data_IF_952573915249
#
_entry.id   IF_952573915249
#
_cell.length_a   1.000
_cell.length_b   1.000
_cell.length_c   1.000
_cell.angle_alpha   90.00
_cell.angle_beta   90.00
_cell.angle_gamma   90.00
#
_symmetry.space_group_name_H-M   'P 1'
#
loop_
_entity.id
_entity.type
_entity.pdbx_description
1 polymer ?
#
# COMPACT_ATOMS: atom_id res chain seq x y z
N UNK A 1 7.31 23.77 -10.66
CA UNK A 1 8.00 23.64 -9.35
C UNK A 1 7.03 22.83 -8.66
N UNK A 2 6.82 21.93 -7.87
CA UNK A 2 6.20 21.38 -7.23
C UNK A 2 7.50 20.90 -6.07
N UNK A 3 7.56 21.52 -4.75
CA UNK A 3 8.44 20.33 -4.19
C UNK A 3 8.09 19.55 -3.62
N UNK A 4 9.00 18.19 -4.23
CA UNK A 4 8.82 16.48 -4.46
C UNK A 4 8.77 16.17 -2.41
N UNK A 5 7.63 16.05 -1.64
CA UNK A 5 7.62 15.17 -0.95
C UNK A 5 7.83 14.23 -1.02
N UNK A 6 9.06 13.58 -0.05
CA UNK A 6 9.74 12.72 -0.43
C UNK A 6 8.70 11.29 -0.68
N UNK A 7 8.30 10.34 -1.19
CA UNK A 7 7.16 9.78 -1.85
C UNK A 7 7.26 8.71 -0.49
N UNK A 8 8.05 8.27 0.01
CA UNK A 8 8.48 7.44 0.71
C UNK A 8 7.44 7.31 2.00
N UNK A 9 7.71 9.14 2.26
CA UNK A 9 6.43 9.58 3.89
C UNK A 9 5.18 9.25 3.13
N UNK A 10 4.97 9.88 2.11
CA UNK A 10 3.32 9.28 1.57
C UNK A 10 3.05 8.02 1.74
N UNK A 11 3.79 7.03 0.90
CA UNK A 11 3.86 5.47 1.20
C UNK A 11 3.54 4.94 2.80
N UNK A 12 4.61 5.49 3.58
CA UNK A 12 4.84 5.39 4.96
C UNK A 12 3.24 5.54 5.63
N UNK A 13 2.76 7.10 4.94
CA UNK A 13 1.22 7.12 5.65
C UNK A 13 0.11 6.39 5.32
N UNK A 14 0.00 6.53 4.11
CA UNK A 14 -0.86 5.43 3.52
C UNK A 14 -1.10 4.27 4.12
N UNK A 15 -0.25 3.47 4.32
CA UNK A 15 0.01 2.21 4.69
C UNK A 15 -0.31 1.86 6.13
N UNK A 16 0.30 3.05 7.04
CA UNK A 16 -0.33 3.39 8.27
C UNK A 16 -1.78 3.06 8.85
N UNK A 17 -2.50 4.34 8.03
CA UNK A 17 -3.67 3.83 7.59
C UNK A 17 -4.37 3.29 7.80
N UNK A 18 -3.76 2.28 6.40
CA UNK A 18 -4.29 0.92 5.99
C UNK A 18 -4.29 -0.17 7.08
N UNK A 19 -3.18 -0.18 7.96
CA UNK A 19 -2.83 -0.81 9.34
C UNK A 19 -4.15 -0.72 10.17
N UNK A 20 -4.00 0.38 10.62
CA UNK A 20 -5.15 1.15 11.57
C UNK A 20 -6.57 0.54 10.80
N UNK A 21 -6.96 0.65 9.25
CA UNK A 21 -8.20 -0.27 8.94
C UNK A 21 -8.32 -1.35 9.27
N UNK A 22 -7.26 -2.19 9.14
CA UNK A 22 -7.43 -3.94 9.52
C UNK A 22 -7.67 -4.03 11.06
N UNK A 23 -6.58 -3.59 11.93
CA UNK A 23 -7.45 -3.57 13.04
C UNK A 23 -9.26 -2.79 13.32
N UNK A 24 -9.21 -1.74 13.02
CA UNK A 24 -10.65 -1.21 12.75
C UNK A 24 -11.50 -2.75 12.66
N UNK A 25 -11.39 -2.99 11.20
CA UNK A 25 -12.79 -4.23 11.00
C UNK A 25 -12.61 -5.24 11.75
N UNK A 26 -10.97 -5.65 12.70
CA UNK A 26 -11.23 -6.78 12.81
C UNK A 26 -12.04 -6.30 14.79
N UNK A 27 -12.08 -5.05 15.02
CA UNK A 27 -12.76 -4.43 16.54
C UNK A 27 -13.98 -4.17 16.40
N UNK A 28 -14.60 -3.31 15.82
CA UNK A 28 -15.32 -2.87 15.11
C UNK A 28 -16.90 -3.13 15.65
N UNK A 29 -17.50 -3.10 16.70
CA UNK A 29 -18.65 -3.47 17.38
C UNK A 29 -19.96 -3.11 16.66
N UNK A 30 -19.77 -1.82 16.20
CA UNK A 30 -20.55 -1.22 15.25
C UNK A 30 -20.90 -0.17 14.33
N UNK A 31 -21.85 0.42 13.47
CA UNK A 31 -21.63 0.52 11.82
C UNK A 31 -20.90 1.68 12.09
N UNK A 32 -21.41 2.57 13.53
CA UNK A 32 -20.64 4.38 12.95
C UNK A 32 -18.85 4.08 13.07
N UNK A 33 -18.09 2.24 14.07
CA UNK A 33 -16.83 2.47 14.13
C UNK A 33 -16.39 1.93 12.43
N UNK A 34 -17.09 1.11 11.86
CA UNK A 34 -17.19 0.78 10.79
C UNK A 34 -16.81 1.93 9.49
N UNK A 35 -17.40 2.99 9.43
CA UNK A 35 -17.63 3.98 8.86
C UNK A 35 -16.66 5.06 9.44
N UNK A 36 -15.98 5.04 10.51
CA UNK A 36 -15.18 5.77 10.54
C UNK A 36 -13.54 4.87 10.64
N UNK A 37 -13.72 3.61 10.15
CA UNK A 37 -12.83 2.89 9.72
C UNK A 37 -12.95 3.13 8.17
N UNK A 38 -14.05 2.61 7.20
CA UNK A 38 -13.80 3.38 6.05
C UNK A 38 -13.53 4.95 5.76
N UNK A 39 -14.01 5.40 6.11
CA UNK A 39 -13.52 7.08 6.45
C UNK A 39 -11.75 7.24 5.98
N UNK A 40 -11.07 6.64 7.47
CA UNK A 40 -9.44 6.36 7.10
C UNK A 40 -9.35 5.50 5.92
N UNK A 41 -9.83 4.50 5.86
CA UNK A 41 -9.29 3.47 4.14
C UNK A 41 -9.49 4.42 3.20
N UNK A 42 -10.39 5.57 3.13
CA UNK A 42 -10.63 6.60 1.98
C UNK A 42 -9.06 7.53 1.91
N UNK A 43 -8.90 8.24 2.59
CA UNK A 43 -8.25 8.68 2.88
C UNK A 43 -6.35 8.01 2.94
N UNK A 44 -6.43 6.80 3.43
CA UNK A 44 -5.26 6.46 2.94
C UNK A 44 -4.96 6.04 1.51
N UNK A 45 -6.18 5.50 1.09
CA UNK A 45 -6.49 5.35 -0.90
C UNK A 45 -5.74 6.47 -1.29
N UNK A 46 -6.62 7.29 -0.69
CA UNK A 46 -5.88 8.88 -1.98
C UNK A 46 -4.86 9.41 -2.09
N UNK A 47 -4.01 8.78 -0.85
CA UNK A 47 -2.96 9.10 -0.56
C UNK A 47 -2.20 8.11 -1.69
N UNK A 48 -1.74 7.01 -1.26
CA UNK A 48 -1.25 5.71 -1.75
C UNK A 48 -1.01 5.73 -2.67
N UNK A 49 -2.82 5.09 -3.49
CA UNK A 49 -2.68 4.67 -4.98
C UNK A 49 -2.37 5.99 -6.00
N UNK A 50 -2.29 7.42 -5.82
CA UNK A 50 -1.74 7.96 -6.78
C UNK A 50 -0.25 8.00 -6.80
N UNK A 51 0.78 7.78 -5.50
CA UNK A 51 1.82 7.46 -5.84
C UNK A 51 2.54 6.44 -6.35
N UNK A 52 2.19 5.45 -5.69
CA UNK A 52 2.22 4.11 -6.83
C UNK A 52 2.63 4.02 -8.31
N UNK A 53 1.40 5.01 -8.49
CA UNK A 53 0.50 4.50 -10.02
C UNK A 53 2.06 5.94 -10.74
N UNK A 54 2.58 6.70 -9.65
CA UNK A 54 3.15 7.38 -10.08
C UNK A 54 4.54 7.23 -10.07
N UNK A 55 4.64 5.92 -9.00
CA UNK A 55 6.37 5.28 -8.87
C UNK A 55 6.89 4.51 -10.19
N UNK A 56 5.15 3.30 -10.66
CA UNK A 56 5.62 3.10 -11.48
C UNK A 56 5.85 3.38 -12.61
N UNK A 57 5.14 4.87 -13.41
CA UNK A 57 5.48 5.73 -14.09
C UNK A 57 6.87 6.08 -14.42
N UNK A 58 7.59 6.59 -12.94
CA UNK A 58 8.84 7.55 -12.85
C UNK A 58 9.37 5.99 -13.58
N UNK A 59 9.55 4.82 -13.09
CA UNK A 59 10.39 3.29 -12.91
C UNK A 59 10.39 3.02 -14.63
N UNK A 60 9.53 3.63 -15.19
CA UNK A 60 9.08 2.25 -16.18
C UNK A 60 10.05 2.78 -17.52
N UNK A 61 10.75 2.44 -18.37
CA UNK A 61 11.77 3.04 -19.66
C UNK A 61 10.62 3.33 -20.43
N UNK A 62 10.60 4.47 -21.27
CA UNK A 62 9.77 5.21 -22.78
C UNK A 62 9.20 3.80 -23.03
N UNK A 63 9.87 3.26 -23.66
CA UNK A 63 9.49 1.96 -24.55
C UNK A 63 8.60 0.87 -24.13
N UNK A 64 8.79 0.75 -22.34
CA UNK A 64 8.02 -1.11 -21.89
C UNK A 64 7.80 0.03 -21.01
N UNK A 65 6.26 1.26 -20.85
CA UNK A 65 5.63 1.73 -19.93
C UNK A 65 4.41 0.81 -19.91
N UNK A 66 3.97 0.76 -21.10
CA UNK A 66 2.67 -0.45 -21.06
C UNK A 66 2.88 -1.48 -20.26
N UNK A 67 4.19 -2.07 -20.14
CA UNK A 67 4.48 -3.48 -19.92
C UNK A 67 4.59 -3.19 -18.60
N UNK A 68 5.17 -2.02 -17.64
CA UNK A 68 5.00 -1.89 -16.28
C UNK A 68 3.89 -1.78 -15.99
N UNK A 69 3.04 -0.78 -16.66
CA UNK A 69 1.20 -0.80 -15.52
C UNK A 69 0.69 -1.86 -15.87
N UNK A 70 1.04 -2.75 -17.31
CA UNK A 70 0.43 -4.48 -17.57
C UNK A 70 0.67 -5.37 -16.13
N UNK A 71 1.92 -5.12 -15.66
CA UNK A 71 2.83 -5.82 -14.35
C UNK A 71 1.70 -5.56 -13.27
N UNK A 72 1.78 -3.94 -13.24
CA UNK A 72 1.11 -3.49 -12.14
C UNK A 72 -0.42 -3.59 -12.14
N UNK A 73 -1.27 -3.76 -13.01
CA UNK A 73 -2.80 -4.42 -13.08
C UNK A 73 -2.66 -5.75 -12.80
N UNK A 74 -1.70 -6.58 -13.18
CA UNK A 74 -2.14 -8.36 -12.70
C UNK A 74 -1.86 -8.16 -11.11
N UNK A 75 -0.84 -7.83 -10.26
CA UNK A 75 -1.52 -7.51 -8.55
C UNK A 75 -2.68 -7.34 -8.33
N UNK A 76 -3.34 -6.62 -9.08
CA UNK A 76 -4.89 -5.96 -9.10
C UNK A 76 -5.70 -7.39 -9.11
N UNK A 77 -5.43 -7.83 -9.98
CA UNK A 77 -6.48 -9.00 -10.31
C UNK A 77 -6.07 -10.45 -9.63
N UNK A 78 -4.57 -10.49 -9.40
CA UNK A 78 -4.07 -11.85 -8.17
C UNK A 78 -5.03 -10.99 -7.13
N UNK A 79 -4.78 -10.28 -6.45
CA UNK A 79 -5.77 -9.50 -4.97
C UNK A 79 -7.28 -10.23 -5.48
N UNK A 80 -7.66 -9.66 -6.19
CA UNK A 80 -9.40 -10.17 -6.60
C UNK A 80 -9.73 -11.80 -6.70
N UNK A 81 -8.80 -12.44 -7.53
CA UNK A 81 -8.63 -14.14 -7.29
C UNK A 81 -8.62 -14.45 -6.13
N UNK A 82 -7.57 -14.52 -5.28
CA UNK A 82 -7.22 -15.28 -3.98
C UNK A 82 -7.89 -14.48 -3.11
N UNK A 83 -7.98 -13.17 -2.93
CA UNK A 83 -8.45 -12.61 -1.75
C UNK A 83 -9.82 -12.93 -1.10
N UNK A 84 -10.15 -13.68 -2.07
CA UNK A 84 -12.09 -13.68 -1.33
C UNK A 84 -11.66 -15.87 -1.27
N UNK A 85 -11.38 -16.29 -1.49
CA UNK A 85 -10.76 -17.85 -1.52
C UNK A 85 -10.22 -17.72 -0.18
N UNK A 86 -9.43 -16.73 0.54
CA UNK A 86 -8.51 -17.10 1.21
C UNK A 86 -8.64 -16.07 2.52
N UNK A 87 -9.48 -14.89 2.28
CA UNK A 87 -10.32 -14.23 3.27
C UNK A 87 -11.93 -15.42 3.91
N UNK A 88 -12.29 -15.94 2.86
CA UNK A 88 -13.27 -16.70 3.20
C UNK A 88 -12.89 -17.91 3.79
N UNK A 89 -11.80 -18.41 3.63
CA UNK A 89 -11.62 -19.66 4.32
C UNK A 89 -11.07 -19.55 6.09
N UNK A 90 -10.21 -18.30 6.06
CA UNK A 90 -9.86 -18.19 7.05
C UNK A 90 -11.10 -17.31 7.99
N UNK A 91 -11.95 -16.52 7.55
CA UNK A 91 -13.11 -16.38 8.27
C UNK A 91 -13.92 -17.60 8.98
N UNK A 92 -13.50 -18.76 8.07
CA UNK A 92 -14.51 -19.94 8.28
C UNK A 92 -14.01 -20.74 9.09
N UNK A 93 -12.91 -20.73 9.25
CA UNK A 93 -12.15 -21.09 10.50
C UNK A 93 -11.65 -20.49 11.55
N UNK A 94 -11.23 -19.17 12.03
CA UNK A 94 -10.62 -18.71 12.63
C UNK A 94 -11.32 -17.52 12.46
N UNK A 95 -12.30 -16.51 11.90
CA UNK A 95 -13.43 -15.96 12.25
C UNK A 95 -13.09 -14.47 11.79
N UNK A 96 -13.66 -13.41 11.76
CA UNK A 96 -13.37 -12.22 11.43
C UNK A 96 -12.20 -11.37 12.21
N UNK A 97 -11.89 -11.54 13.48
CA UNK A 97 -10.46 -10.96 14.49
C UNK A 97 -9.64 -11.79 13.96
N UNK A 98 -8.95 -12.74 13.34
CA UNK A 98 -8.07 -13.41 13.29
C UNK A 98 -7.62 -13.02 11.83
N UNK A 99 -8.57 -12.90 10.39
CA UNK A 99 -8.31 -12.62 9.42
C UNK A 99 -8.28 -11.16 9.43
N UNK A 100 -8.86 -9.81 9.94
CA UNK A 100 -8.51 -8.90 9.52
C UNK A 100 -7.35 -7.82 10.79
N UNK A 101 -7.09 -8.97 11.75
CA UNK A 101 -6.01 -8.51 12.28
C UNK A 101 -4.38 -9.04 11.72
N UNK A 102 -4.53 -10.12 10.75
CA UNK A 102 -3.73 -10.80 10.65
C UNK A 102 -3.49 -10.10 8.88
N UNK A 103 -4.55 -9.48 8.65
CA UNK A 103 -3.76 -8.42 6.84
C UNK A 103 -3.57 -7.21 7.69
N UNK A 104 -3.83 -6.91 8.97
CA UNK A 104 -3.24 -5.16 9.29
C UNK A 104 -1.87 -5.84 9.79
N UNK A 105 -1.21 -6.99 10.43
CA UNK A 105 0.17 -7.18 9.73
C UNK A 105 0.36 -7.59 8.69
N UNK A 106 0.09 -8.36 8.02
CA UNK A 106 0.66 -8.35 6.38
C UNK A 106 0.99 -6.57 6.02
N UNK A 107 -0.32 -5.80 6.12
CA UNK A 107 -0.02 -4.33 5.67
C UNK A 107 1.22 -3.77 6.15
N UNK A 108 1.70 -4.08 7.69
CA UNK A 108 2.45 -3.65 8.58
C UNK A 108 3.54 -3.73 7.66
N UNK A 109 3.99 -5.24 7.35
CA UNK A 109 5.43 -5.78 6.96
C UNK A 109 5.34 -5.77 5.77
N UNK A 110 4.11 -5.65 4.84
CA UNK A 110 4.67 -5.02 3.80
C UNK A 110 4.65 -3.46 3.52
N UNK A 111 4.08 -2.73 4.00
CA UNK A 111 4.29 -0.90 4.01
C UNK A 111 5.67 -0.94 4.74
N UNK A 112 6.67 -1.88 6.03
CA UNK A 112 7.93 -1.38 5.97
C UNK A 112 9.06 -1.84 5.24
N UNK A 113 8.21 -3.01 4.70
CA UNK A 113 9.40 -3.31 3.46
C UNK A 113 9.12 -2.36 2.21
N UNK A 114 8.09 -1.84 2.18
CA UNK A 114 8.15 -0.57 0.97
C UNK A 114 8.74 0.34 1.13
N UNK A 115 8.39 0.68 2.12
CA UNK A 115 9.10 2.15 2.80
C UNK A 115 10.51 2.34 2.42
N UNK A 116 11.29 0.81 2.92
CA UNK A 116 12.67 1.14 3.28
C UNK A 116 13.01 0.93 1.80
N UNK A 117 12.61 0.17 0.77
CA UNK A 117 12.35 -0.10 -0.63
C UNK A 117 12.98 1.69 -1.14
N UNK A 118 12.01 2.25 -0.81
CA UNK A 118 11.85 3.69 -1.46
C UNK A 118 12.91 4.68 -0.91
N UNK A 119 13.01 4.52 0.39
CA UNK A 119 13.88 5.38 1.18
C UNK A 119 15.48 4.61 0.80
N UNK A 120 15.55 3.94 0.25
CA UNK A 120 17.29 3.31 -0.05
C UNK A 120 17.68 4.10 -1.73
N UNK A 121 16.57 3.63 -2.66
CA UNK A 121 16.10 4.37 -3.80
C UNK A 121 16.33 6.08 -3.60
N UNK A 122 15.87 6.69 -3.09
CA UNK A 122 15.87 8.04 -2.73
C UNK A 122 17.33 8.74 -2.21
N UNK A 123 17.84 8.05 -1.09
CA UNK A 123 19.18 8.08 -0.66
C UNK A 123 20.01 7.98 -2.21
N UNK A 124 19.92 6.86 -2.66
CA UNK A 124 21.04 6.26 -4.14
C UNK A 124 21.31 7.29 -5.11
N UNK A 125 20.00 7.93 -5.22
CA UNK A 125 19.61 8.73 -6.49
C UNK A 125 20.19 10.10 -5.42
N UNK A 126 20.47 10.40 -4.76
CA UNK A 126 21.28 11.61 -3.64
C UNK A 126 22.16 11.56 -4.09
N UNK A 127 22.86 10.61 -3.82
CA UNK A 127 24.65 10.02 -3.63
C UNK A 127 25.16 10.28 -4.92
N UNK A 128 24.35 9.68 -6.45
CA UNK A 128 24.48 10.09 -7.73
C UNK A 128 24.74 11.04 -8.14
N UNK A 129 24.12 12.15 -7.29
CA UNK A 129 24.22 13.45 -8.00
C UNK A 129 25.23 14.23 -7.65
N UNK A 130 25.44 13.81 -6.51
CA UNK A 130 27.07 14.14 -5.52
C UNK A 130 28.36 14.10 -6.12
N UNK A 131 28.34 12.77 -7.09
CA UNK A 131 29.25 12.49 -7.46
C UNK A 131 29.92 13.05 -8.79
N UNK A 132 28.67 13.34 -9.88
CA UNK A 132 28.49 13.73 -10.62
C UNK A 132 28.87 15.25 -11.07
N UNK A 133 28.70 16.23 -9.77
CA UNK A 133 28.80 17.31 -9.41
C UNK A 133 29.88 18.01 -8.52
#
# INVERSE_FOLDING_TARGET
>A
MIRSRPVWKLIAFSYTAFAIVGEGYAFAPSLSLLLATEFVFTLGEMVGLPQLQNTVGLLAPEDKRGAYFAIFGVRWSLAETFGPLLGGFTMHVAGGKVLFSSLGLLIIVSGAFLVRMLYARTARDAASVQLTA
#
